data_IF_030482374701
#
_entry.id   IF_030482374701
#
_cell.length_a   1.000
_cell.length_b   1.000
_cell.length_c   1.000
_cell.angle_alpha   90.00
_cell.angle_beta   90.00
_cell.angle_gamma   90.00
#
_symmetry.space_group_name_H-M   'P 1'
#
loop_
_entity.id
_entity.type
_entity.pdbx_description
1 polymer ?
#
# COMPACT_ATOMS: atom_id res chain seq x y z
N UNK A 1 -5.23 1.07 23.36
CA UNK A 1 -5.34 -0.23 22.63
C UNK A 1 -6.02 -1.37 23.86
N UNK A 2 -6.17 -2.62 23.40
CA UNK A 2 -8.03 -2.82 23.92
C UNK A 2 -6.85 -3.84 25.53
N UNK A 3 -7.42 -3.35 26.41
CA UNK A 3 -6.80 -3.64 27.89
C UNK A 3 -7.16 -4.70 28.24
N UNK A 4 -8.54 -5.04 27.93
CA UNK A 4 -8.90 -6.72 28.22
C UNK A 4 -7.64 -8.01 27.71
N UNK A 5 -7.48 -7.77 25.98
CA UNK A 5 -6.69 -8.50 25.19
C UNK A 5 -5.29 -8.17 26.21
N UNK A 6 -4.60 -7.44 26.35
CA UNK A 6 -3.78 -7.18 27.43
C UNK A 6 -3.41 -7.75 28.35
N UNK A 7 -4.38 -8.01 29.33
CA UNK A 7 -4.28 -8.59 31.00
C UNK A 7 -4.44 -9.98 29.96
N UNK A 8 -5.27 -10.52 29.47
CA UNK A 8 -5.16 -12.19 29.03
C UNK A 8 -3.82 -12.57 28.32
N UNK A 9 -3.66 -12.04 27.63
CA UNK A 9 -2.40 -12.13 27.26
C UNK A 9 -1.24 -12.61 28.45
N UNK A 10 -0.94 -11.42 29.53
CA UNK A 10 -0.16 -11.72 30.94
C UNK A 10 -0.59 -12.59 31.41
N UNK A 11 -1.89 -13.34 31.22
CA UNK A 11 -2.21 -14.18 32.03
C UNK A 11 -1.94 -15.64 31.37
N UNK A 12 -2.41 -15.58 30.49
CA UNK A 12 -1.71 -16.83 29.88
C UNK A 12 -0.60 -16.85 29.49
N UNK A 13 0.75 -15.58 29.37
CA UNK A 13 1.68 -15.61 29.57
C UNK A 13 2.42 -16.76 31.15
N UNK A 14 1.72 -15.81 31.91
CA UNK A 14 2.36 -16.36 33.83
C UNK A 14 2.06 -17.99 33.56
N UNK A 15 0.61 -18.65 33.21
CA UNK A 15 0.33 -19.94 32.75
C UNK A 15 1.47 -20.55 32.13
N UNK A 16 1.72 -20.12 30.91
CA UNK A 16 3.13 -20.68 30.00
C UNK A 16 4.21 -20.57 30.66
N UNK A 17 5.04 -19.69 31.82
CA UNK A 17 5.93 -19.75 32.09
C UNK A 17 5.75 -21.01 33.16
N UNK A 18 4.52 -21.10 33.86
CA UNK A 18 4.97 -21.91 35.17
C UNK A 18 4.55 -23.67 34.95
N UNK A 19 4.66 -23.89 33.21
CA UNK A 19 4.48 -24.80 32.78
C UNK A 19 5.57 -25.64 32.01
N UNK A 20 6.73 -24.57 31.80
CA UNK A 20 8.26 -24.80 31.31
C UNK A 20 8.51 -25.42 32.27
N UNK A 21 9.70 -26.28 31.50
CA UNK A 21 10.85 -27.07 32.70
C UNK A 21 12.10 -26.42 33.30
N UNK A 22 12.11 -26.64 34.20
CA UNK A 22 13.63 -25.36 34.75
C UNK A 22 15.08 -26.12 34.31
N UNK A 23 15.15 -25.58 33.41
CA UNK A 23 16.60 -26.01 33.03
C UNK A 23 17.93 -25.43 32.80
N UNK A 24 17.58 -24.37 34.01
CA UNK A 24 18.51 -23.20 34.30
C UNK A 24 18.98 -22.12 33.15
N UNK A 25 20.62 -22.35 32.99
CA UNK A 25 21.21 -21.67 32.20
C UNK A 25 21.64 -22.59 30.92
N UNK A 26 21.08 -23.84 30.82
CA UNK A 26 21.44 -25.13 29.59
C UNK A 26 19.99 -24.61 28.49
N UNK A 27 20.19 -23.23 27.99
CA UNK A 27 19.51 -23.27 26.64
C UNK A 27 18.87 -24.33 25.81
N UNK A 28 20.20 -25.02 25.69
CA UNK A 28 20.34 -26.51 24.61
C UNK A 28 19.22 -27.44 25.19
N UNK A 29 18.71 -27.25 26.25
CA UNK A 29 17.63 -28.29 26.86
C UNK A 29 16.51 -28.00 26.60
N UNK A 30 16.20 -26.76 26.14
CA UNK A 30 14.85 -26.11 26.29
C UNK A 30 14.43 -26.88 24.19
N UNK A 31 13.06 -27.13 24.29
CA UNK A 31 12.48 -26.87 22.69
C UNK A 31 12.75 -25.50 21.61
N UNK A 32 12.60 -25.58 20.42
CA UNK A 32 12.45 -24.25 20.18
C UNK A 32 11.16 -23.21 20.99
N UNK A 33 10.59 -23.71 20.90
CA UNK A 33 8.80 -22.76 21.18
C UNK A 33 8.89 -22.91 23.03
N UNK A 34 9.50 -23.47 23.73
CA UNK A 34 9.62 -23.39 25.29
C UNK A 34 10.42 -22.07 25.55
N UNK A 35 11.71 -22.30 24.61
CA UNK A 35 12.83 -21.02 24.81
C UNK A 35 12.61 -19.66 24.25
N UNK A 36 11.24 -19.83 23.10
CA UNK A 36 10.52 -18.63 22.99
C UNK A 36 9.67 -18.15 24.32
N UNK A 37 8.88 -18.79 25.12
CA UNK A 37 8.27 -18.94 25.81
C UNK A 37 8.63 -17.90 27.08
N UNK A 38 10.01 -18.36 27.17
CA UNK A 38 11.08 -18.24 27.92
C UNK A 38 11.22 -16.71 28.10
N UNK A 39 11.37 -16.32 26.98
CA UNK A 39 12.01 -15.11 26.74
C UNK A 39 11.36 -13.90 26.15
N UNK A 40 9.90 -14.28 26.34
CA UNK A 40 8.52 -13.41 25.65
C UNK A 40 8.78 -12.34 26.88
N UNK A 41 9.04 -12.39 28.27
CA UNK A 41 8.68 -10.92 29.45
C UNK A 41 10.27 -10.25 28.83
N UNK A 42 10.99 -10.77 28.46
CA UNK A 42 12.38 -9.66 27.69
C UNK A 42 11.71 -8.62 26.69
N UNK A 43 10.94 -9.68 25.87
CA UNK A 43 10.03 -8.46 24.50
C UNK A 43 9.57 -7.55 25.18
N UNK A 44 8.56 -7.76 25.99
CA UNK A 44 7.24 -6.38 27.14
C UNK A 44 8.60 -5.50 27.36
N UNK A 45 10.16 -6.11 28.26
CA UNK A 45 10.69 -4.48 28.91
C UNK A 45 11.56 -4.39 27.87
N UNK A 46 11.89 -4.49 26.86
CA UNK A 46 12.42 -4.06 25.27
C UNK A 46 11.07 -2.77 24.70
N UNK A 47 9.88 -3.40 24.42
CA UNK A 47 9.43 -2.60 23.76
C UNK A 47 8.27 -1.70 24.34
N UNK A 48 8.46 -1.54 25.56
CA UNK A 48 8.00 -0.17 26.83
C UNK A 48 9.26 0.84 26.74
N UNK A 49 10.21 0.57 26.36
CA UNK A 49 11.22 1.58 25.92
C UNK A 49 10.85 2.22 24.50
N UNK A 50 9.97 2.17 23.78
CA UNK A 50 9.53 2.45 22.94
C UNK A 50 8.59 3.44 22.72
N UNK A 51 8.40 5.14 22.99
CA UNK A 51 7.36 5.87 23.52
C UNK A 51 5.96 5.25 22.03
N UNK A 52 5.02 5.22 22.81
CA UNK A 52 3.53 5.12 21.98
C UNK A 52 3.21 6.25 21.73
N UNK A 53 3.94 7.81 21.82
CA UNK A 53 3.09 8.73 21.34
C UNK A 53 3.31 9.21 19.67
N UNK A 54 2.07 9.51 19.23
CA UNK A 54 1.68 9.82 18.32
C UNK A 54 3.25 9.85 16.91
N UNK A 55 3.28 11.20 17.47
CA UNK A 55 5.11 11.24 16.78
C UNK A 55 6.12 10.75 16.89
N UNK A 56 6.16 9.87 17.36
CA UNK A 56 7.03 8.44 17.85
C UNK A 56 6.83 7.41 17.11
N UNK A 57 5.76 7.02 16.70
CA UNK A 57 4.84 5.32 16.68
C UNK A 57 3.84 5.18 15.68
N UNK A 58 3.22 6.68 15.31
CA UNK A 58 2.37 6.41 14.58
C UNK A 58 0.82 6.32 15.17
N UNK A 59 0.15 5.71 14.18
CA UNK A 59 -1.17 4.28 15.11
C UNK A 59 -0.77 3.69 15.59
N UNK A 60 0.81 3.28 16.19
CA UNK A 60 1.75 1.89 16.38
C UNK A 60 1.05 2.07 17.79
N UNK A 61 0.11 1.04 18.70
CA UNK A 61 0.67 0.81 20.46
C UNK A 61 1.02 -0.17 21.11
N UNK A 62 1.46 0.10 21.96
CA UNK A 62 1.87 -0.84 22.77
C UNK A 62 1.44 -2.68 22.27
N UNK A 63 0.43 -2.84 22.00
CA UNK A 63 0.74 -4.39 21.71
C UNK A 63 0.63 -4.72 20.35
N UNK A 64 0.72 -3.80 19.27
CA UNK A 64 1.57 -3.86 18.34
C UNK A 64 2.85 -4.00 17.79
N UNK A 65 3.67 -2.95 19.16
CA UNK A 65 5.29 -3.31 19.37
C UNK A 65 5.66 -4.78 19.89
N UNK A 66 4.40 -5.13 21.00
CA UNK A 66 4.78 -6.37 21.62
C UNK A 66 5.22 -7.50 20.26
N UNK A 67 3.44 -7.55 19.47
CA UNK A 67 3.51 -8.52 18.64
C UNK A 67 4.58 -8.56 17.56
N UNK A 68 5.38 -6.95 17.19
CA UNK A 68 6.57 -7.02 16.15
C UNK A 68 7.92 -7.22 17.00
N UNK A 69 8.08 -7.14 17.98
CA UNK A 69 8.87 -7.74 19.27
C UNK A 69 9.20 -9.17 19.11
N UNK A 70 7.60 -10.08 19.21
CA UNK A 70 7.70 -11.78 19.57
C UNK A 70 8.06 -12.27 18.11
N UNK A 71 7.93 -11.48 17.26
CA UNK A 71 7.75 -11.58 15.36
C UNK A 71 9.82 -11.52 15.69
N UNK A 72 9.91 -10.58 16.49
CA UNK A 72 11.62 -10.25 15.99
C UNK A 72 12.49 -11.75 16.97
N UNK A 73 11.67 -11.90 17.92
CA UNK A 73 12.54 -12.94 19.45
C UNK A 73 12.32 -14.42 18.53
N UNK A 74 11.20 -14.65 17.81
CA UNK A 74 10.74 -16.22 17.14
C UNK A 74 12.46 -16.21 16.39
N UNK A 75 12.27 -15.10 15.43
CA UNK A 75 13.69 -15.01 14.47
C UNK A 75 15.23 -15.12 14.80
N UNK A 76 15.09 -14.88 15.89
CA UNK A 76 15.80 -14.58 16.67
C UNK A 76 16.56 -16.07 17.20
N UNK A 77 15.87 -16.70 18.06
CA UNK A 77 15.79 -18.05 18.30
C UNK A 77 16.06 -19.25 17.24
N UNK A 78 16.20 -18.96 16.21
CA UNK A 78 16.27 -19.91 14.76
C UNK A 78 17.77 -19.71 14.51
N UNK A 79 18.38 -18.50 14.90
CA UNK A 79 19.32 -18.00 14.64
C UNK A 79 20.23 -17.96 15.83
N UNK A 80 20.06 -18.92 16.77
CA UNK A 80 21.18 -18.83 17.73
C UNK A 80 22.68 -19.45 17.24
N UNK A 81 23.13 -19.02 17.46
CA UNK A 81 24.95 -20.05 17.34
C UNK A 81 25.21 -20.32 18.39
N UNK A 82 25.28 -21.42 19.14
CA UNK A 82 25.39 -22.12 20.09
C UNK A 82 27.00 -22.36 20.30
N UNK A 83 27.36 -22.35 19.72
CA UNK A 83 28.89 -22.62 19.73
C UNK A 83 29.90 -21.63 20.15
N UNK A 84 29.18 -20.35 19.69
CA UNK A 84 29.57 -18.85 20.14
C UNK A 84 28.92 -18.81 21.92
N UNK A 85 27.96 -19.07 21.66
CA UNK A 85 27.01 -18.80 23.25
C UNK A 85 27.78 -20.07 24.53
N UNK A 86 27.97 -21.20 23.95
CA UNK A 86 28.87 -22.11 24.95
C UNK A 86 29.88 -21.71 25.47
N UNK A 87 30.99 -20.84 24.58
CA UNK A 87 32.51 -20.33 24.79
C UNK A 87 32.04 -19.76 25.50
N UNK A 88 31.21 -18.84 25.92
CA UNK A 88 30.76 -17.84 26.95
C UNK A 88 30.59 -17.54 28.47
N UNK A 89 31.54 -16.51 28.94
CA UNK A 89 31.39 -16.42 30.31
C UNK A 89 29.68 -16.97 30.87
N UNK A 90 28.87 -15.32 30.44
CA UNK A 90 27.90 -15.43 31.43
C UNK A 90 27.06 -15.85 29.83
N UNK A 91 26.55 -17.25 29.70
CA UNK A 91 25.43 -17.65 28.84
C UNK A 91 24.22 -16.35 28.89
N UNK A 92 23.80 -16.22 30.08
CA UNK A 92 22.25 -15.22 30.16
C UNK A 92 22.51 -14.09 29.52
N UNK A 93 23.66 -13.53 30.01
CA UNK A 93 23.94 -12.10 29.45
C UNK A 93 23.99 -12.39 28.03
N UNK A 94 24.86 -13.44 27.32
CA UNK A 94 24.92 -13.01 25.82
C UNK A 94 23.84 -13.21 25.67
N UNK A 95 22.65 -14.41 25.83
CA UNK A 95 21.75 -14.90 25.32
C UNK A 95 20.61 -13.60 25.45
N UNK A 96 20.38 -13.14 26.29
CA UNK A 96 19.92 -11.58 26.79
C UNK A 96 20.37 -10.40 25.78
N UNK A 97 21.31 -10.29 25.63
CA UNK A 97 21.89 -8.76 24.67
C UNK A 97 21.34 -9.03 23.05
N UNK A 98 21.83 -10.98 22.91
CA UNK A 98 21.48 -11.27 21.37
C UNK A 98 20.15 -11.31 21.11
N UNK A 99 18.81 -11.17 21.77
CA UNK A 99 17.92 -11.12 21.79
C UNK A 99 17.12 -9.84 21.25
N UNK A 100 17.90 -8.84 22.78
CA UNK A 100 17.35 -7.33 22.34
C UNK A 100 17.73 -6.56 21.70
N UNK A 101 19.09 -6.77 20.82
CA UNK A 101 19.47 -6.14 19.86
C UNK A 101 18.26 -6.55 18.77
N UNK A 102 17.93 -7.86 18.67
CA UNK A 102 16.96 -7.89 17.41
C UNK A 102 15.70 -7.51 17.81
N UNK A 103 15.27 -8.03 18.55
CA UNK A 103 13.87 -7.42 19.23
C UNK A 103 13.46 -5.52 18.68
N UNK A 104 14.92 -5.64 19.36
CA UNK A 104 14.68 -3.70 19.47
C UNK A 104 15.01 -3.20 17.74
N UNK A 105 16.07 -3.98 16.79
CA UNK A 105 16.05 -4.13 15.34
C UNK A 105 14.69 -3.90 14.63
N UNK A 106 13.64 -5.41 15.08
CA UNK A 106 12.37 -5.55 14.69
C UNK A 106 11.95 -4.08 14.41
N UNK A 107 11.03 -3.79 15.69
CA UNK A 107 10.53 -2.57 16.44
C UNK A 107 11.09 -1.70 15.80
N UNK A 108 11.69 -0.95 15.73
CA UNK A 108 12.17 -0.03 15.28
C UNK A 108 12.11 0.51 13.79
N UNK A 109 12.32 -0.63 12.85
CA UNK A 109 12.19 -1.14 12.03
C UNK A 109 10.27 -1.40 11.19
N UNK A 110 9.89 -1.92 12.28
CA UNK A 110 8.03 -1.54 11.89
C UNK A 110 7.82 0.11 12.37
N UNK A 111 8.32 0.42 13.33
CA UNK A 111 7.32 2.02 13.48
C UNK A 111 8.77 2.81 12.20
N UNK A 112 9.17 2.82 11.62
CA UNK A 112 9.86 3.38 10.53
C UNK A 112 8.88 3.13 8.96
N UNK A 113 8.69 1.90 9.12
CA UNK A 113 7.47 1.74 8.01
C UNK A 113 6.21 1.77 8.29
N UNK A 114 5.47 2.47 9.47
CA UNK A 114 4.21 2.69 9.52
C UNK A 114 3.57 3.97 10.12
N UNK A 115 5.31 4.67 10.58
CA UNK A 115 4.75 5.99 11.49
C UNK A 115 4.40 7.44 10.34
N UNK A 116 4.19 7.27 9.13
CA UNK A 116 3.96 8.25 8.17
C UNK A 116 3.10 7.74 7.33
N UNK A 117 2.09 8.62 6.83
CA UNK A 117 1.62 8.30 5.83
C UNK A 117 2.47 7.90 4.71
N UNK A 118 3.81 8.35 4.08
CA UNK A 118 4.17 7.79 3.13
C UNK A 118 5.40 7.05 3.77
N UNK A 119 5.62 5.53 2.75
CA UNK A 119 6.36 4.39 3.01
C UNK A 119 7.81 5.38 2.22
N UNK A 120 8.69 5.14 3.15
CA UNK A 120 10.27 5.41 3.19
C UNK A 120 10.96 4.29 3.04
N UNK A 121 11.80 4.40 2.17
CA UNK A 121 13.16 3.04 1.95
C UNK A 121 13.79 3.24 2.85
N UNK A 122 14.64 1.98 4.19
CA UNK A 122 15.35 2.00 4.60
C UNK A 122 16.83 2.85 4.72
N UNK A 123 17.21 2.45 3.31
CA UNK A 123 18.12 3.62 2.80
C UNK A 123 18.40 4.59 3.35
N UNK A 124 17.35 4.94 2.27
CA UNK A 124 16.74 6.89 2.38
C UNK A 124 16.87 7.15 4.44
N UNK A 125 16.23 6.21 4.67
CA UNK A 125 15.48 6.67 6.42
C UNK A 125 17.17 7.11 6.68
N UNK A 126 18.15 5.95 6.63
CA UNK A 126 19.64 5.79 6.94
C UNK A 126 19.95 7.28 6.18
N UNK A 127 20.34 7.98 5.46
CA UNK A 127 20.60 8.88 4.91
C UNK A 127 20.05 10.03 5.63
N UNK A 128 18.82 9.81 6.04
CA UNK A 128 18.21 11.29 6.41
C UNK A 128 18.18 11.28 8.01
N UNK A 129 18.92 10.27 8.78
CA UNK A 129 19.41 10.15 10.05
C UNK A 129 21.12 10.80 10.48
N UNK A 130 21.35 10.70 9.10
CA UNK A 130 23.12 10.81 9.28
C UNK A 130 23.66 12.21 8.14
N UNK A 131 22.70 12.55 7.58
CA UNK A 131 23.12 14.15 7.12
C UNK A 131 22.29 15.12 7.37
N UNK A 132 22.78 16.06 7.56
CA UNK A 132 22.89 17.58 7.87
C UNK A 132 22.03 18.52 7.49
N UNK A 133 21.61 17.97 6.35
CA UNK A 133 21.08 18.88 5.07
C UNK A 133 19.66 19.08 5.53
N UNK A 134 19.44 20.54 5.40
CA UNK A 134 18.23 21.41 6.25
C UNK A 134 16.98 20.73 5.12
N UNK A 135 16.94 21.13 4.09
CA UNK A 135 15.78 20.31 2.97
C UNK A 135 15.64 19.13 3.17
N UNK A 136 16.37 17.63 3.44
CA UNK A 136 15.52 16.71 3.66
C UNK A 136 15.05 16.31 5.15
N UNK A 137 15.77 17.15 5.70
CA UNK A 137 15.45 17.34 7.62
C UNK A 137 13.93 17.57 7.06
N UNK A 138 13.95 19.27 6.60
CA UNK A 138 12.17 19.75 6.46
C UNK A 138 11.41 18.58 5.25
N UNK A 139 12.04 18.13 4.92
CA UNK A 139 10.54 16.51 3.65
C UNK A 139 10.20 15.70 4.88
N UNK A 140 11.60 15.30 6.03
CA UNK A 140 10.36 14.53 6.83
C UNK A 140 10.07 15.35 7.92
N UNK A 141 9.85 16.29 8.55
CA UNK A 141 9.37 17.24 8.85
C UNK A 141 7.73 18.14 8.40
N UNK A 142 7.49 18.18 7.21
CA UNK A 142 6.42 18.12 6.34
C UNK A 142 5.79 16.82 6.27
N UNK A 143 6.36 15.50 6.22
CA UNK A 143 5.86 14.51 6.29
C UNK A 143 4.79 13.90 7.28
N UNK A 144 5.35 14.50 8.59
CA UNK A 144 4.90 13.88 9.63
C UNK A 144 3.61 15.32 10.36
N UNK A 145 4.33 16.46 10.35
CA UNK A 145 3.04 17.48 10.99
C UNK A 145 2.33 18.42 10.18
N UNK A 146 2.75 18.54 8.92
CA UNK A 146 2.06 19.20 7.45
C UNK A 146 0.92 18.33 6.98
N UNK A 147 0.41 17.34 7.65
CA UNK A 147 -0.63 16.17 7.29
C UNK A 147 -2.00 17.19 7.22
N UNK A 148 -2.12 17.01 6.10
CA UNK A 148 -3.30 17.98 5.68
C UNK A 148 -4.47 17.24 6.64
N UNK A 149 -4.64 16.70 7.83
CA UNK A 149 -5.55 16.83 8.77
C UNK A 149 -5.58 17.51 9.71
N UNK A 150 -4.33 18.47 9.71
CA UNK A 150 -4.36 19.37 10.96
C UNK A 150 -5.41 20.81 10.46
N UNK A 151 -6.55 20.43 11.58
CA UNK A 151 -7.87 21.62 11.73
C UNK A 151 -6.64 22.62 11.68
N UNK A 152 -6.62 23.50 10.84
CA UNK A 152 -6.18 25.03 10.85
C UNK A 152 -7.43 25.82 11.21
N UNK A 153 -7.69 26.10 12.74
CA UNK A 153 -9.13 26.93 12.73
C UNK A 153 -9.97 27.73 11.81
N UNK A 154 -11.28 27.12 11.72
CA UNK A 154 -12.25 27.50 11.12
C UNK A 154 -12.90 28.03 9.90
N UNK A 155 -11.39 27.66 8.81
CA UNK A 155 -11.35 28.29 7.38
C UNK A 155 -10.70 27.02 6.76
N UNK A 156 -11.73 26.41 5.98
CA UNK A 156 -11.46 25.16 4.99
C UNK A 156 -10.07 25.45 4.07
N UNK A 157 -8.94 26.14 4.31
CA UNK A 157 -8.01 26.81 3.35
C UNK A 157 -7.82 25.07 2.72
N UNK A 158 -8.00 24.00 3.15
CA UNK A 158 -7.69 23.14 1.91
C UNK A 158 -9.09 22.78 0.99
N UNK A 159 -9.99 22.92 1.32
CA UNK A 159 -11.11 23.78 0.20
C UNK A 159 -10.46 24.41 -0.84
N UNK A 160 -9.60 25.65 -0.96
CA UNK A 160 -9.20 26.53 -1.48
C UNK A 160 -7.86 25.70 -2.50
N UNK A 161 -8.22 24.89 -2.72
CA UNK A 161 -6.64 24.20 -3.76
C UNK A 161 -7.84 23.85 -4.93
N UNK A 162 -6.99 24.89 -5.95
CA UNK A 162 -7.20 25.00 -7.19
C UNK A 162 -7.23 23.80 -8.07
N UNK A 163 -8.27 23.40 -8.62
CA UNK A 163 -7.94 22.51 -9.20
C UNK A 163 -6.90 22.46 -10.35
N UNK A 164 -5.79 22.16 -10.97
CA UNK A 164 -4.52 22.16 -11.86
C UNK A 164 -4.97 21.64 -13.19
N UNK A 165 -5.48 20.37 -12.56
CA UNK A 165 -6.22 19.45 -13.99
C UNK A 165 -6.36 20.07 -15.03
N UNK A 166 -6.39 19.98 -16.19
CA UNK A 166 -5.94 20.92 -17.93
C UNK A 166 -7.58 19.99 -17.96
N UNK A 167 -8.90 20.62 -18.61
CA UNK A 167 -10.02 20.14 -18.81
C UNK A 167 -9.57 19.56 -20.14
N UNK A 168 -9.81 17.92 -19.91
CA UNK A 168 -9.64 17.04 -21.49
C UNK A 168 -10.20 17.54 -22.50
N UNK A 169 -9.55 18.16 -23.93
CA UNK A 169 -10.03 18.64 -24.88
C UNK A 169 -11.02 17.50 -25.59
N UNK A 170 -11.77 17.64 -25.71
CA UNK A 170 -13.42 16.84 -26.26
C UNK A 170 -12.82 16.61 -27.52
N UNK A 171 -12.87 18.16 -27.94
CA UNK A 171 -13.00 18.31 -29.34
C UNK A 171 -11.59 17.82 -30.34
N UNK A 172 -10.54 17.92 -29.81
CA UNK A 172 -9.41 17.29 -30.47
C UNK A 172 -9.30 15.86 -30.17
N UNK A 173 -9.69 15.31 -29.10
CA UNK A 173 -10.05 13.81 -29.22
C UNK A 173 -10.77 13.38 -30.47
N UNK A 174 -12.09 14.28 -30.49
CA UNK A 174 -13.20 13.55 -31.51
C UNK A 174 -12.44 13.66 -33.02
N UNK A 175 -11.88 14.96 -33.24
CA UNK A 175 -11.59 14.70 -34.17
C UNK A 175 -10.25 14.20 -34.39
N UNK A 176 -9.46 14.29 -34.10
CA UNK A 176 -8.82 12.99 -33.80
C UNK A 176 -9.55 11.41 -34.46
N UNK A 177 -10.16 10.80 -33.40
CA UNK A 177 -10.80 9.72 -33.73
C UNK A 177 -12.20 9.43 -34.89
N UNK A 178 -12.59 10.78 -35.38
CA UNK A 178 -12.98 10.80 -36.82
C UNK A 178 -11.88 11.03 -38.02
N UNK A 179 -11.05 11.29 -37.23
CA UNK A 179 -9.90 10.93 -38.63
C UNK A 179 -9.35 9.55 -39.26
N UNK A 180 -9.02 8.81 -37.52
CA UNK A 180 -9.06 7.25 -37.73
C UNK A 180 -10.03 6.87 -38.53
N UNK A 181 -11.50 7.03 -38.31
CA UNK A 181 -12.29 6.81 -38.81
C UNK A 181 -12.81 6.62 -40.12
N UNK A 182 -12.29 7.70 -40.87
CA UNK A 182 -12.61 8.24 -41.94
C UNK A 182 -11.60 7.45 -42.90
N UNK A 183 -10.20 7.27 -42.17
CA UNK A 183 -9.35 6.66 -43.30
C UNK A 183 -9.69 5.25 -43.13
N UNK A 184 -10.26 4.30 -42.29
CA UNK A 184 -10.17 2.95 -42.26
C UNK A 184 -12.14 2.82 -42.63
N UNK A 185 -12.86 3.11 -42.13
CA UNK A 185 -14.49 2.94 -42.19
C UNK A 185 -15.26 3.37 -43.94
N UNK A 186 -16.29 2.46 -43.98
CA UNK A 186 -17.02 2.70 -45.26
C UNK A 186 -18.25 3.87 -44.39
N UNK A 187 -18.42 5.48 -45.31
CA UNK A 187 -19.45 5.99 -44.44
C UNK A 187 -20.59 5.71 -44.22
N UNK A 188 -21.24 4.74 -44.16
CA UNK A 188 -22.12 3.53 -43.70
C UNK A 188 -21.86 3.40 -41.88
N UNK A 189 -20.44 2.59 -41.93
CA UNK A 189 -19.76 2.52 -41.14
C UNK A 189 -19.28 3.49 -40.03
N UNK A 190 -18.28 4.56 -40.65
CA UNK A 190 -18.32 5.63 -39.76
C UNK A 190 -19.34 6.51 -39.21
N UNK A 191 -20.93 6.47 -39.78
CA UNK A 191 -21.76 7.66 -39.07
C UNK A 191 -22.62 6.45 -38.60
N UNK A 192 -22.93 5.25 -38.75
CA UNK A 192 -23.17 4.04 -37.31
C UNK A 192 -21.94 4.60 -35.96
N UNK A 193 -21.16 4.89 -35.91
CA UNK A 193 -20.15 4.72 -35.10
C UNK A 193 -20.17 6.05 -34.39
N UNK A 194 -20.23 7.16 -35.85
CA UNK A 194 -20.50 8.98 -35.04
C UNK A 194 -21.96 8.80 -34.28
N UNK A 195 -22.58 8.85 -34.41
CA UNK A 195 -23.98 8.61 -33.93
C UNK A 195 -24.26 8.13 -32.79
N UNK A 196 -23.56 6.93 -32.52
CA UNK A 196 -23.77 5.82 -31.85
C UNK A 196 -22.65 6.18 -30.69
N UNK A 197 -22.23 7.07 -30.38
CA UNK A 197 -21.07 7.56 -29.67
C UNK A 197 -20.97 8.96 -29.20
N UNK A 198 -21.47 10.02 -30.56
CA UNK A 198 -21.74 11.64 -30.17
C UNK A 198 -20.89 11.79 -30.32
N UNK A 199 -19.77 11.35 -31.35
CA UNK A 199 -18.67 12.34 -31.47
C UNK A 199 -18.08 13.65 -31.28
N UNK A 200 -19.40 14.18 -32.02
CA UNK A 200 -20.02 15.70 -32.67
C UNK A 200 -21.63 16.47 -32.28
N UNK A 201 -22.45 15.07 -32.42
CA UNK A 201 -23.46 15.35 -31.67
C UNK A 201 -24.13 14.98 -30.67
N UNK A 202 -25.31 14.95 -30.65
CA UNK A 202 -25.91 13.43 -28.92
C UNK A 202 -25.69 12.81 -29.45
N UNK A 203 -25.65 11.69 -28.71
CA UNK A 203 -25.98 9.97 -28.72
C UNK A 203 -27.43 9.39 -29.46
N UNK A 204 -26.98 8.81 -30.50
CA UNK A 204 -28.55 8.06 -30.65
C UNK A 204 -28.61 7.08 -29.99
N UNK A 205 -30.05 6.79 -30.30
CA UNK A 205 -30.55 5.43 -30.12
C UNK A 205 -30.25 4.59 -31.40
N UNK A 206 -30.04 2.71 -31.52
CA UNK A 206 -29.83 2.34 -32.83
C UNK A 206 -31.35 2.69 -33.40
N UNK A 207 -32.42 2.58 -32.77
CA UNK A 207 -33.71 2.92 -33.80
C UNK A 207 -33.87 4.14 -34.80
N UNK A 208 -33.20 5.65 -33.91
CA UNK A 208 -32.73 6.90 -34.52
C UNK A 208 -31.73 6.68 -35.44
N UNK A 209 -30.84 5.98 -35.48
CA UNK A 209 -29.82 5.76 -35.80
C UNK A 209 -30.33 5.37 -37.52
N UNK A 210 -30.72 4.06 -37.21
CA UNK A 210 -31.84 3.41 -38.30
C UNK A 210 -32.43 4.47 -39.47
N UNK A 211 -33.43 5.43 -38.41
CA UNK A 211 -33.98 6.44 -39.34
C UNK A 211 -33.28 7.46 -40.15
N UNK A 212 -32.31 7.75 -39.68
CA UNK A 212 -31.50 8.75 -40.51
C UNK A 212 -30.67 7.84 -41.06
N UNK A 213 -30.23 7.15 -41.35
CA UNK A 213 -29.63 6.12 -42.42
C UNK A 213 -30.60 5.36 -43.11
N UNK A 214 -31.61 5.57 -43.39
CA UNK A 214 -32.51 5.05 -43.77
C UNK A 214 -32.46 3.18 -44.21
N UNK A 215 -32.15 2.75 -43.06
CA UNK A 215 -31.93 1.02 -42.70
C UNK A 215 -33.67 0.49 -42.72
N UNK A 216 -34.04 0.01 -44.02
CA UNK A 216 -35.60 -0.49 -43.97
C UNK A 216 -35.20 -2.13 -43.36
N UNK A 217 -36.58 -2.55 -42.18
CA UNK A 217 -37.01 -3.58 -42.04
C UNK A 217 -36.99 -3.96 -40.38
N UNK A 218 -37.93 -4.65 -40.51
CA UNK A 218 -38.03 -5.10 -38.99
C UNK A 218 -37.15 -5.33 -37.35
N UNK A 219 -35.86 -5.59 -38.45
CA UNK A 219 -34.73 -6.10 -37.52
C UNK A 219 -33.89 -4.35 -37.46
N UNK A 220 -34.42 -3.61 -37.97
CA UNK A 220 -32.90 -2.60 -38.67
C UNK A 220 -32.00 -1.79 -37.22
N UNK A 221 -32.73 -2.14 -36.20
CA UNK A 221 -32.13 -1.75 -34.87
C UNK A 221 -30.91 -2.62 -34.74
N UNK A 222 -30.92 -4.05 -35.20
CA UNK A 222 -30.11 -5.40 -34.56
C UNK A 222 -28.67 -5.21 -35.78
N UNK A 223 -29.52 -4.34 -37.47
CA UNK A 223 -28.06 -4.64 -37.92
C UNK A 223 -27.43 -3.14 -37.76
N UNK A 224 -27.83 -1.94 -37.27
CA UNK A 224 -27.16 -1.26 -36.75
C UNK A 224 -26.33 -1.67 -35.71
N UNK A 225 -26.32 -2.44 -34.85
CA UNK A 225 -25.99 -3.73 -33.93
C UNK A 225 -24.66 -4.06 -34.62
N UNK A 226 -24.44 -4.41 -35.61
CA UNK A 226 -23.64 -5.42 -36.20
C UNK A 226 -22.77 -4.13 -36.89
N UNK A 227 -23.43 -3.86 -37.99
CA UNK A 227 -22.67 -2.49 -38.41
C UNK A 227 -21.66 -2.11 -37.66
N UNK A 228 -22.02 -1.80 -36.45
CA UNK A 228 -21.28 -1.21 -35.04
C UNK A 228 -20.15 -2.03 -34.82
N UNK A 229 -20.38 -3.39 -34.56
CA UNK A 229 -19.40 -4.47 -34.00
C UNK A 229 -18.03 -4.83 -34.92
N UNK A 230 -18.67 -4.58 -36.56
CA UNK A 230 -17.61 -4.71 -37.62
C UNK A 230 -17.03 -3.60 -37.48
N UNK A 231 -17.39 -2.49 -37.84
CA UNK A 231 -16.77 -1.23 -37.85
C UNK A 231 -15.92 -1.08 -36.75
N UNK A 232 -15.97 -1.60 -35.86
CA UNK A 232 -14.90 -1.21 -34.25
C UNK A 232 -13.69 -2.53 -34.63
N UNK A 233 -14.38 -3.42 -35.19
CA UNK A 233 -13.61 -4.92 -35.32
C UNK A 233 -12.00 -4.42 -36.83
N UNK A 234 -13.16 -3.32 -37.36
CA UNK A 234 -11.87 -2.93 -38.60
C UNK A 234 -10.79 -2.05 -38.06
N UNK A 235 -11.44 -1.32 -37.08
CA UNK A 235 -10.55 -0.23 -36.36
C UNK A 235 -9.32 -1.10 -35.58
N UNK A 236 -9.42 -1.87 -34.96
CA UNK A 236 -8.87 -2.70 -34.09
C UNK A 236 -8.02 -3.79 -34.95
N UNK A 237 -8.28 -4.11 -36.06
CA UNK A 237 -7.41 -4.57 -37.34
C UNK A 237 -6.42 -3.67 -37.66
N UNK A 238 -6.78 -2.26 -38.04
CA UNK A 238 -5.85 -1.65 -38.90
C UNK A 238 -5.16 0.15 -38.45
N UNK A 239 -5.59 0.12 -37.18
CA UNK A 239 -4.84 1.08 -36.52
C UNK A 239 -3.89 0.48 -36.01
N UNK A 240 -2.46 1.30 -35.61
CA UNK A 240 -1.58 0.79 -35.26
C UNK A 240 -1.35 1.72 -33.75
N UNK A 241 -0.88 0.75 -32.81
CA UNK A 241 -1.06 0.73 -31.73
C UNK A 241 -0.13 1.85 -30.96
N UNK A 242 0.65 2.07 -32.09
CA UNK A 242 1.51 3.60 -31.27
C UNK A 242 0.84 4.52 -31.59
N UNK A 243 -0.18 4.32 -32.57
CA UNK A 243 -1.09 5.63 -32.67
C UNK A 243 -2.37 6.26 -31.78
N UNK A 244 -2.58 5.06 -30.70
CA UNK A 244 -3.32 5.20 -29.79
C UNK A 244 -2.59 5.12 -28.49
N UNK A 245 -1.23 4.75 -27.85
CA UNK A 245 -0.66 4.79 -26.63
C UNK A 245 -0.88 6.63 -26.16
N UNK A 246 -0.76 7.61 -26.37
CA UNK A 246 -0.59 8.53 -25.93
C UNK A 246 -1.75 9.19 -25.46
N UNK A 247 -3.13 8.22 -25.67
CA UNK A 247 -4.41 8.06 -24.90
C UNK A 247 -4.71 7.21 -24.26
N UNK A 248 -4.30 6.43 -23.60
CA UNK A 248 -4.53 5.41 -22.83
C UNK A 248 -3.61 5.89 -21.45
#
# INVERSE_FOLDING_TARGET
YNIKNYIRYKEDLKESLARLPDHGTDYHKYTRDELITQFMPLVESMARKFSTSDQASGVLSILDLLQCGHEGLTKAVDRIDWETLNQSEDKEKTIKAFFSKRIKGRIRRRIDHLRGTMRLPEYKLNEMRNTKDKKIVAMFFNSIFLSIDAQVNDEDVFNQIPDKTEPYNIHLMNLYLKSLMNKYLNEMQYEVLRLSYGLDCDKHTAKEIANHLKIEGSGNYVRVSELKKEAVRILIDNVDHSQVLDYL
#
